data_IF_902271200846
#
_entry.id   IF_902271200846
#
_cell.length_a   1.000
_cell.length_b   1.000
_cell.length_c   1.000
_cell.angle_alpha   90.00
_cell.angle_beta   90.00
_cell.angle_gamma   90.00
#
_symmetry.space_group_name_H-M   'P 1'
#
loop_
_entity.id
_entity.type
_entity.pdbx_description
1 polymer ?
#
# COMPACT_ATOMS: atom_id res chain seq x y z
N UNK A 1 35.88 24.41 -23.44
CA UNK A 1 35.77 23.44 -22.83
C UNK A 1 36.44 23.31 -21.12
N UNK A 2 35.58 23.82 -20.17
CA UNK A 2 36.06 23.70 -19.23
C UNK A 2 37.01 22.07 -18.52
N UNK A 3 37.80 22.46 -18.10
CA UNK A 3 38.19 21.58 -17.43
C UNK A 3 38.17 20.31 -16.52
N UNK A 4 37.92 19.62 -16.89
CA UNK A 4 37.14 18.31 -15.56
C UNK A 4 37.33 18.50 -14.30
N UNK A 5 38.43 18.99 -13.85
CA UNK A 5 39.39 18.86 -12.72
C UNK A 5 39.00 20.17 -12.26
N UNK A 6 38.66 20.51 -12.83
CA UNK A 6 38.56 22.32 -12.19
C UNK A 6 37.43 22.40 -11.20
N UNK A 7 38.01 23.19 -9.77
CA UNK A 7 37.18 22.84 -8.51
C UNK A 7 35.88 23.79 -8.68
N UNK A 8 34.78 23.17 -8.50
CA UNK A 8 33.60 23.86 -8.85
C UNK A 8 33.00 25.13 -8.16
N UNK A 9 33.82 25.43 -6.69
CA UNK A 9 34.02 26.91 -5.84
C UNK A 9 34.29 28.08 -6.65
N UNK A 10 35.60 27.57 -8.12
CA UNK A 10 36.18 28.75 -8.66
C UNK A 10 35.52 29.09 -10.34
N UNK A 11 34.11 28.26 -10.53
CA UNK A 11 33.81 28.55 -11.92
C UNK A 11 33.50 29.46 -11.92
N UNK A 12 33.30 30.14 -13.20
CA UNK A 12 32.86 31.50 -13.82
C UNK A 12 31.60 31.09 -14.24
N UNK A 13 30.90 32.49 -14.32
CA UNK A 13 29.51 32.40 -14.09
C UNK A 13 28.67 31.54 -15.65
N UNK A 14 29.38 31.76 -17.04
CA UNK A 14 29.40 31.15 -18.07
C UNK A 14 29.27 29.79 -17.91
N UNK A 15 30.17 28.97 -17.29
CA UNK A 15 30.79 27.64 -17.06
C UNK A 15 29.77 27.20 -15.71
N UNK A 16 29.42 27.39 -14.73
CA UNK A 16 27.82 27.23 -14.25
C UNK A 16 27.18 27.06 -14.88
N UNK A 17 26.69 27.71 -15.85
CA UNK A 17 25.22 27.20 -16.82
C UNK A 17 25.64 26.12 -18.08
N UNK A 18 27.00 25.41 -17.98
CA UNK A 18 27.11 24.65 -18.55
C UNK A 18 27.03 23.12 -17.28
N UNK A 19 26.77 23.57 -16.25
CA UNK A 19 26.42 21.97 -15.43
C UNK A 19 25.04 21.70 -15.65
N UNK A 20 24.67 20.47 -15.54
CA UNK A 20 23.49 19.81 -15.32
C UNK A 20 22.35 20.80 -14.87
N UNK A 21 21.68 20.68 -14.82
CA UNK A 21 20.22 21.39 -13.88
C UNK A 21 20.57 22.86 -13.23
N UNK A 22 21.83 23.77 -13.99
CA UNK A 22 21.56 24.84 -13.56
C UNK A 22 21.53 25.53 -14.47
N UNK A 23 20.33 25.33 -16.00
CA UNK A 23 20.21 26.18 -16.82
C UNK A 23 18.93 27.01 -16.62
N UNK A 24 18.32 26.93 -15.71
CA UNK A 24 17.14 27.81 -14.87
C UNK A 24 17.42 28.74 -14.48
N UNK A 25 19.52 29.13 -13.96
CA UNK A 25 19.35 29.67 -13.13
C UNK A 25 20.51 31.37 -13.26
N UNK A 26 20.46 31.13 -15.00
CA UNK A 26 20.86 32.01 -16.45
C UNK A 26 20.05 33.50 -15.77
N UNK A 27 19.07 33.45 -15.02
CA UNK A 27 18.68 34.70 -14.18
C UNK A 27 18.91 35.51 -13.38
N UNK A 28 19.68 34.18 -12.23
CA UNK A 28 20.17 34.95 -10.97
C UNK A 28 21.49 35.85 -11.05
N UNK A 29 21.87 36.44 -9.68
CA UNK A 29 23.41 37.19 -9.19
C UNK A 29 24.29 35.79 -9.04
N UNK A 30 25.38 36.10 -9.45
CA UNK A 30 26.17 35.10 -9.34
C UNK A 30 26.79 34.83 -7.86
N UNK A 31 26.32 35.86 -7.04
CA UNK A 31 26.59 35.41 -5.76
C UNK A 31 25.63 34.31 -5.24
N UNK A 32 24.15 34.31 -5.91
CA UNK A 32 23.24 33.17 -5.62
C UNK A 32 23.40 32.17 -6.39
N UNK A 33 23.85 32.08 -7.50
CA UNK A 33 24.24 30.81 -7.74
C UNK A 33 25.55 30.08 -7.05
N UNK A 34 26.67 31.17 -6.52
CA UNK A 34 27.19 29.86 -5.97
C UNK A 34 27.17 29.45 -4.67
N UNK A 35 25.68 30.84 -4.09
CA UNK A 35 25.03 29.68 -2.59
C UNK A 35 24.23 28.62 -2.77
N UNK A 36 23.44 28.95 -4.39
CA UNK A 36 22.90 27.36 -4.67
C UNK A 36 23.77 25.72 -4.79
N UNK A 37 24.80 26.05 -5.77
CA UNK A 37 25.94 25.36 -5.67
C UNK A 37 26.52 25.21 -4.24
N UNK A 38 26.54 25.58 -2.90
CA UNK A 38 27.15 25.63 -1.96
C UNK A 38 26.05 24.57 -1.46
N UNK A 39 24.76 25.29 -1.55
CA UNK A 39 23.76 23.74 -1.04
C UNK A 39 23.87 22.44 -1.70
N UNK A 40 23.90 22.44 -3.42
CA UNK A 40 24.02 21.24 -3.68
C UNK A 40 25.45 20.17 -3.80
N UNK A 41 26.45 21.14 -3.27
CA UNK A 41 27.48 20.62 -2.34
C UNK A 41 27.47 19.55 -1.18
N UNK A 42 26.70 20.61 -0.53
CA UNK A 42 25.52 19.73 0.45
C UNK A 42 24.96 18.34 0.76
N UNK A 43 23.80 18.69 -0.15
CA UNK A 43 23.21 18.04 -0.72
C UNK A 43 23.60 16.46 -1.03
N UNK A 44 24.59 16.93 -1.94
CA UNK A 44 25.30 15.80 -2.62
C UNK A 44 26.42 14.93 -1.53
N UNK A 45 26.70 15.69 -0.74
CA UNK A 45 27.67 15.16 0.28
C UNK A 45 29.02 15.40 -0.12
N UNK A 46 29.20 16.21 -1.30
CA UNK A 46 30.43 16.83 -1.57
C UNK A 46 31.64 17.23 -1.16
N UNK A 47 33.01 16.69 -1.47
CA UNK A 47 34.16 17.72 -0.60
C UNK A 47 34.21 19.32 -1.09
N UNK A 48 34.68 19.89 -0.39
CA UNK A 48 34.52 20.89 -0.61
C UNK A 48 35.95 21.91 -1.69
N UNK A 49 36.44 20.70 -1.47
CA UNK A 49 37.62 20.54 -3.19
C UNK A 49 37.01 19.96 -4.44
N UNK A 50 35.32 19.33 -4.34
CA UNK A 50 34.70 18.68 -5.41
C UNK A 50 35.46 19.28 -6.63
N UNK A 51 35.21 18.56 -7.34
CA UNK A 51 35.35 18.78 -9.57
C UNK A 51 34.09 18.75 -9.68
N UNK A 52 34.40 19.30 -11.01
CA UNK A 52 33.03 18.95 -11.82
C UNK A 52 32.70 17.66 -12.44
N UNK A 53 33.56 16.62 -12.02
CA UNK A 53 33.60 15.53 -12.53
C UNK A 53 33.03 14.77 -11.05
N UNK A 54 33.43 14.90 -9.54
CA UNK A 54 32.63 14.54 -8.67
C UNK A 54 31.10 14.88 -8.53
N UNK A 55 30.77 16.21 -9.51
CA UNK A 55 29.64 16.65 -9.16
C UNK A 55 28.74 16.04 -10.26
N UNK A 56 28.95 15.89 -11.66
CA UNK A 56 28.61 14.89 -12.84
C UNK A 56 28.38 13.30 -12.26
N UNK A 57 29.14 13.11 -11.46
CA UNK A 57 28.90 11.44 -11.07
C UNK A 57 27.86 11.33 -9.77
N UNK A 58 27.61 12.43 -8.76
CA UNK A 58 26.63 12.55 -7.89
C UNK A 58 25.94 12.89 -8.36
N UNK A 59 25.70 13.62 -9.28
CA UNK A 59 24.42 14.24 -10.00
C UNK A 59 23.42 12.98 -10.84
N UNK A 60 24.25 12.08 -11.47
CA UNK A 60 24.06 10.97 -11.82
C UNK A 60 23.29 10.17 -11.41
N UNK A 61 24.38 10.09 -10.17
CA UNK A 61 23.46 9.00 -9.43
C UNK A 61 22.31 9.49 -9.13
N UNK A 62 22.52 10.48 -8.19
CA UNK A 62 20.88 11.02 -7.66
C UNK A 62 19.43 10.76 -8.55
N UNK A 63 20.40 11.21 -10.09
CA UNK A 63 18.64 10.92 -10.78
C UNK A 63 18.63 9.30 -10.84
N UNK A 64 19.94 8.48 -11.03
CA UNK A 64 19.56 7.15 -11.21
C UNK A 64 18.75 6.40 -9.96
N UNK A 65 19.24 7.09 -8.84
CA UNK A 65 18.18 6.41 -7.39
C UNK A 65 16.70 7.68 -7.63
N UNK A 66 16.28 8.67 -8.11
CA UNK A 66 14.81 8.61 -8.34
C UNK A 66 14.18 7.82 -9.50
N UNK A 67 15.16 7.71 -10.31
CA UNK A 67 14.23 7.06 -10.99
C UNK A 67 14.06 5.52 -10.64
N UNK A 68 15.04 4.73 -9.75
CA UNK A 68 14.55 3.81 -9.53
C UNK A 68 13.51 3.93 -8.67
N UNK A 69 13.41 4.91 -7.36
CA UNK A 69 12.62 5.23 -6.73
C UNK A 69 10.98 5.17 -7.47
N UNK A 70 10.56 5.94 -8.26
CA UNK A 70 9.63 6.40 -8.98
C UNK A 70 9.18 4.35 -9.88
N UNK A 71 10.05 4.01 -10.31
CA UNK A 71 10.69 2.42 -10.97
C UNK A 71 9.75 1.35 -10.21
N UNK A 72 10.62 1.48 -8.65
CA UNK A 72 9.92 0.59 -7.71
C UNK A 72 8.58 1.02 -7.17
N UNK A 73 7.85 2.25 -7.28
CA UNK A 73 6.33 2.52 -6.98
C UNK A 73 5.71 2.05 -8.10
N UNK A 74 6.10 2.33 -9.15
CA UNK A 74 5.21 1.58 -10.27
C UNK A 74 5.00 0.24 -10.49
N UNK A 75 6.34 -0.89 -10.02
CA UNK A 75 6.16 -1.95 -10.00
C UNK A 75 5.32 -2.66 -9.07
N UNK A 76 5.07 -1.62 -8.07
CA UNK A 76 4.66 -2.40 -6.31
C UNK A 76 3.01 -2.00 -7.58
N UNK A 77 2.76 -1.01 -7.49
CA UNK A 77 1.42 -0.58 -8.17
C UNK A 77 1.22 -1.56 -9.12
N UNK A 78 1.49 -2.14 -9.98
CA UNK A 78 1.59 -3.48 -10.97
C UNK A 78 1.03 -3.97 -10.54
N UNK A 79 2.21 -4.78 -9.68
CA UNK A 79 2.38 -6.25 -9.06
C UNK A 79 0.74 -6.16 -7.98
N UNK A 80 0.12 -5.48 -7.50
CA UNK A 80 -1.01 -5.20 -6.48
C UNK A 80 -2.26 -4.94 -7.52
N UNK A 81 -1.91 -4.64 -8.75
CA UNK A 81 -3.45 -4.32 -9.64
C UNK A 81 -3.51 -5.80 -10.21
N UNK A 82 -2.32 -6.58 -10.48
CA UNK A 82 -2.57 -8.14 -11.17
C UNK A 82 -2.84 -8.87 -9.94
N UNK A 83 -2.96 -8.75 -8.82
CA UNK A 83 -3.47 -9.66 -7.55
C UNK A 83 -4.87 -9.33 -7.78
N UNK A 84 -5.34 -8.47 -7.85
CA UNK A 84 -6.54 -7.65 -7.26
C UNK A 84 -7.50 -8.41 -8.36
N UNK A 85 -6.98 -7.76 -9.54
CA UNK A 85 -7.81 -8.61 -10.97
C UNK A 85 -7.77 -9.93 -11.37
N UNK A 86 -6.54 -10.69 -10.67
CA UNK A 86 -6.83 -12.73 -10.45
C UNK A 86 -7.49 -12.75 -9.14
N UNK A 87 -7.64 -11.62 -8.04
CA UNK A 87 -8.92 -12.38 -7.18
C UNK A 87 -10.50 -12.20 -7.94
N UNK A 88 -10.63 -10.82 -7.88
CA UNK A 88 -11.66 -10.29 -8.68
C UNK A 88 -12.57 -11.37 -10.07
N UNK A 89 -11.13 -12.01 -10.95
CA UNK A 89 -12.12 -12.98 -11.70
C UNK A 89 -12.23 -14.26 -11.19
N UNK A 90 -11.76 -14.87 -9.82
CA UNK A 90 -11.91 -15.92 -9.41
C UNK A 90 -12.99 -15.94 -9.07
N UNK A 91 -13.38 -14.82 -8.29
CA UNK A 91 -14.57 -14.50 -7.16
C UNK A 91 -15.94 -14.84 -8.17
N UNK A 92 -15.63 -14.28 -9.20
CA UNK A 92 -17.00 -13.60 -10.85
C UNK A 92 -16.75 -15.46 -11.03
N UNK A 93 -15.73 -15.73 -11.47
CA UNK A 93 -15.56 -17.54 -11.92
C UNK A 93 -16.71 -18.40 -10.87
N UNK A 94 -15.95 -18.29 -9.95
CA UNK A 94 -17.06 -18.76 -8.31
C UNK A 94 -18.50 -19.14 -8.73
N UNK A 95 -18.75 -17.21 -9.06
CA UNK A 95 -20.43 -16.83 -8.39
C UNK A 95 -20.65 -17.29 -9.60
N UNK A 96 -20.38 -17.23 -11.16
CA UNK A 96 -21.04 -17.44 -12.14
C UNK A 96 -20.98 -18.98 -11.92
N UNK A 97 -20.14 -20.23 -11.98
CA UNK A 97 -20.20 -21.23 -11.47
C UNK A 97 -21.11 -22.11 -10.87
N UNK A 98 -21.40 -21.21 -9.38
CA UNK A 98 -22.64 -21.72 -8.95
C UNK A 98 -23.66 -21.07 -8.77
N UNK A 99 -23.89 -20.47 -10.16
CA UNK A 99 -25.34 -19.65 -10.39
C UNK A 99 -25.59 -21.01 -11.43
N UNK A 100 -24.89 -21.45 -12.33
CA UNK A 100 -24.76 -22.69 -13.70
C UNK A 100 -24.80 -24.19 -13.12
N UNK A 101 -24.33 -23.97 -11.90
CA UNK A 101 -24.88 -25.26 -10.68
C UNK A 101 -26.35 -25.39 -10.31
N UNK A 102 -26.63 -24.22 -9.96
CA UNK A 102 -28.11 -24.24 -9.28
C UNK A 102 -29.13 -24.52 -10.50
N UNK A 103 -28.79 -23.60 -11.74
CA UNK A 103 -29.91 -23.84 -12.58
C UNK A 103 -29.50 -24.91 -13.12
N UNK A 104 -28.19 -25.56 -13.23
CA UNK A 104 -28.12 -27.05 -14.20
C UNK A 104 -29.35 -28.07 -12.86
N UNK A 105 -29.14 -28.05 -11.65
CA UNK A 105 -29.29 -28.94 -10.46
C UNK A 105 -31.08 -28.55 -9.95
N UNK A 106 -31.59 -27.51 -10.75
CA UNK A 106 -33.13 -26.81 -10.49
C UNK A 106 -33.51 -26.54 -9.05
N UNK A 107 -32.41 -26.07 -8.41
CA UNK A 107 -32.88 -25.36 -7.17
C UNK A 107 -32.69 -24.28 -7.03
N UNK A 108 -34.22 -24.55 -6.60
CA UNK A 108 -35.04 -23.54 -6.42
C UNK A 108 -34.39 -22.92 -5.27
N UNK A 109 -34.41 -21.27 -4.93
CA UNK A 109 -34.13 -20.81 -3.97
C UNK A 109 -35.53 -20.38 -3.44
N UNK A 110 -36.18 -20.72 -2.69
CA UNK A 110 -37.27 -20.34 -1.72
C UNK A 110 -36.48 -19.68 -0.63
N UNK A 111 -36.05 -18.29 -0.91
CA UNK A 111 -35.47 -17.35 0.06
C UNK A 111 -36.55 -17.97 1.42
N UNK A 112 -35.74 -18.63 2.39
CA UNK A 112 -36.31 -19.01 3.73
C UNK A 112 -36.47 -17.62 4.56
N UNK A 113 -37.51 -17.13 4.46
CA UNK A 113 -37.77 -15.34 5.39
C UNK A 113 -36.62 -15.58 6.94
N UNK A 114 -36.17 -14.40 6.78
CA UNK A 114 -34.95 -14.19 7.67
C UNK A 114 -36.11 -14.19 9.19
N UNK A 115 -35.46 -15.44 10.05
CA UNK A 115 -36.00 -15.56 11.29
C UNK A 115 -36.34 -14.26 12.18
N UNK A 116 -37.63 -14.47 12.72
CA UNK A 116 -37.47 -13.23 13.91
C UNK A 116 -36.70 -12.43 14.38
N UNK A 117 -35.74 -13.53 14.87
CA UNK A 117 -34.33 -13.89 15.93
C UNK A 117 -33.64 -13.25 14.85
N UNK A 118 -33.24 -13.59 13.69
CA UNK A 118 -32.36 -12.75 12.73
C UNK A 118 -32.62 -11.34 12.21
N UNK A 119 -33.66 -10.83 12.22
CA UNK A 119 -34.11 -10.47 11.92
C UNK A 119 -33.78 -8.30 13.36
N UNK A 120 -34.14 -9.46 14.52
CA UNK A 120 -33.77 -8.83 15.59
C UNK A 120 -32.31 -8.72 15.80
N UNK A 121 -31.60 -9.41 15.63
CA UNK A 121 -30.32 -9.08 15.70
C UNK A 121 -29.38 -8.20 14.87
N UNK A 122 -30.09 -8.11 13.51
CA UNK A 122 -29.56 -7.40 12.56
C UNK A 122 -30.23 -6.08 12.95
N UNK A 123 -31.03 -5.47 13.55
CA UNK A 123 -31.48 -4.24 13.88
C UNK A 123 -30.99 -3.84 15.22
N UNK A 124 -30.48 -4.30 15.67
CA UNK A 124 -29.44 -4.64 17.17
C UNK A 124 -28.16 -3.68 16.61
N UNK A 125 -27.78 -4.30 16.00
CA UNK A 125 -26.31 -4.64 14.89
C UNK A 125 -26.15 -2.65 14.52
N UNK A 126 -27.71 -2.85 13.73
CA UNK A 126 -27.64 -1.33 12.78
C UNK A 126 -27.56 -0.20 13.71
N UNK A 127 -28.08 -1.05 15.19
CA UNK A 127 -28.19 0.39 16.31
C UNK A 127 -26.72 0.64 17.04
N UNK A 128 -25.98 0.22 16.61
CA UNK A 128 -24.40 0.11 17.42
C UNK A 128 -23.82 1.73 16.75
N UNK A 129 -24.03 2.78 17.32
CA UNK A 129 -23.23 3.83 16.59
C UNK A 129 -21.71 3.81 16.24
N UNK A 130 -20.76 3.11 17.22
CA UNK A 130 -19.51 2.38 17.00
C UNK A 130 -19.42 0.87 17.24
N UNK A 131 -19.66 0.75 15.40
CA UNK A 131 -19.13 -0.67 15.04
C UNK A 131 -17.90 -1.07 14.99
N UNK A 132 -16.65 -0.02 15.45
CA UNK A 132 -15.53 -0.94 15.67
C UNK A 132 -14.81 -1.15 17.12
N UNK A 133 -15.74 -0.02 18.13
CA UNK A 133 -15.71 -0.47 19.72
C UNK A 133 -16.09 -1.97 20.24
N UNK A 134 -17.41 -1.79 19.26
CA UNK A 134 -18.43 -3.56 19.43
C UNK A 134 -17.64 -4.44 18.96
N UNK A 135 -17.28 -4.44 17.99
CA UNK A 135 -16.62 -5.44 17.17
C UNK A 135 -15.27 -5.68 17.94
N UNK A 136 -14.34 -4.55 19.09
CA UNK A 136 -13.26 -4.88 19.67
C UNK A 136 -13.66 -5.37 20.90
N UNK A 137 -14.87 -5.34 21.44
CA UNK A 137 -15.05 -5.86 22.64
C UNK A 137 -15.77 -7.39 22.75
N UNK A 138 -16.44 -7.37 21.85
CA UNK A 138 -17.20 -8.89 21.16
C UNK A 138 -16.08 -9.58 21.43
N UNK A 139 -14.92 -9.56 20.26
CA UNK A 139 -13.20 -9.97 20.61
C UNK A 139 -12.92 -10.51 21.61
N UNK A 140 -12.28 -9.71 22.33
CA UNK A 140 -12.08 -9.96 23.28
C UNK A 140 -12.51 -10.88 24.71
N UNK A 141 -14.04 -10.66 24.59
CA UNK A 141 -15.25 -11.52 25.16
C UNK A 141 -14.89 -12.72 25.13
N UNK A 142 -14.63 -12.78 23.06
CA UNK A 142 -14.85 -14.66 22.59
C UNK A 142 -13.20 -14.98 23.51
N UNK A 143 -11.99 -14.07 23.45
CA UNK A 143 -11.41 -14.42 23.70
C UNK A 143 -10.82 -15.33 24.98
N UNK A 144 -11.67 -14.20 26.20
CA UNK A 144 -11.94 -14.46 27.59
C UNK A 144 -12.98 -15.43 27.74
N UNK A 145 -13.62 -16.31 26.67
CA UNK A 145 -14.35 -17.20 27.28
C UNK A 145 -13.51 -18.25 26.57
N UNK A 146 -13.12 -17.98 25.64
CA UNK A 146 -12.10 -19.11 24.87
C UNK A 146 -11.19 -19.98 26.00
N UNK A 147 -10.45 -19.23 27.22
CA UNK A 147 -9.88 -19.51 27.90
C UNK A 147 -9.99 -19.82 28.92
N UNK A 148 -11.59 -19.11 29.60
CA UNK A 148 -12.02 -19.66 30.95
C UNK A 148 -13.17 -20.71 30.79
N UNK A 149 -13.82 -21.23 29.60
CA UNK A 149 -14.96 -21.92 29.76
C UNK A 149 -14.49 -23.42 28.72
N UNK A 150 -14.26 -24.51 29.50
CA UNK A 150 -14.47 -25.58 28.90
C UNK A 150 -16.30 -26.16 28.80
N UNK A 151 -16.70 -25.72 27.59
CA UNK A 151 -18.25 -26.43 27.44
C UNK A 151 -17.99 -28.03 26.66
N UNK A 152 -18.84 -28.81 27.19
CA UNK A 152 -19.31 -30.17 26.51
C UNK A 152 -20.61 -29.49 25.60
N UNK A 153 -20.59 -29.31 24.44
CA UNK A 153 -21.74 -29.08 24.19
C UNK A 153 -22.07 -30.41 22.44
N UNK A 154 -22.92 -31.06 23.02
CA UNK A 154 -24.36 -32.08 22.26
C UNK A 154 -24.38 -31.13 21.07
N UNK A 155 -24.17 -30.92 20.20
CA UNK A 155 -24.90 -30.19 18.42
C UNK A 155 -25.42 -31.61 17.69
N UNK A 156 -25.32 -32.79 18.01
CA UNK A 156 -25.78 -33.63 17.29
C UNK A 156 -25.15 -34.00 15.87
N UNK A 157 -25.65 -34.99 14.92
CA UNK A 157 -25.17 -35.34 13.77
C UNK A 157 -25.22 -34.25 12.68
N UNK A 158 -25.80 -33.05 13.24
CA UNK A 158 -26.10 -32.32 12.16
C UNK A 158 -25.29 -31.65 11.68
N UNK A 159 -24.42 -31.72 10.28
CA UNK A 159 -23.37 -31.38 10.17
C UNK A 159 -23.21 -29.43 9.79
N UNK A 160 -24.08 -28.98 9.32
CA UNK A 160 -24.18 -27.86 9.02
C UNK A 160 -23.97 -26.77 10.69
N UNK A 161 -25.02 -27.57 11.43
CA UNK A 161 -24.76 -26.91 12.85
C UNK A 161 -22.91 -27.09 13.58
N UNK A 162 -22.48 -28.20 13.51
CA UNK A 162 -21.16 -28.23 13.93
C UNK A 162 -20.34 -27.04 12.77
N UNK A 163 -20.81 -27.24 11.60
CA UNK A 163 -19.57 -26.61 10.87
C UNK A 163 -19.99 -24.80 11.35
N UNK A 164 -21.49 -24.56 11.38
CA UNK A 164 -21.59 -22.93 12.01
C UNK A 164 -20.83 -22.81 13.13
N UNK A 165 -20.83 -23.58 14.51
CA UNK A 165 -20.05 -24.20 15.44
C UNK A 165 -18.61 -23.94 15.25
N UNK A 166 -18.23 -24.59 14.49
CA UNK A 166 -16.28 -24.69 14.38
C UNK A 166 -16.22 -23.41 13.31
N UNK A 167 -16.91 -22.94 12.83
CA UNK A 167 -16.35 -21.64 12.21
C UNK A 167 -16.83 -20.11 13.23
N UNK A 168 -17.72 -20.12 14.08
CA UNK A 168 -17.73 -18.96 14.92
C UNK A 168 -16.40 -19.41 16.05
N UNK A 169 -16.29 -20.42 16.08
CA UNK A 169 -14.91 -20.37 17.08
C UNK A 169 -13.41 -20.07 16.92
N UNK A 170 -13.37 -20.32 15.22
CA UNK A 170 -12.13 -19.98 14.79
C UNK A 170 -11.57 -18.63 14.14
N UNK A 171 -12.30 -17.75 14.89
CA UNK A 171 -12.02 -16.13 14.56
C UNK A 171 -10.51 -16.57 15.92
#
# INVERSE_FOLDING_TARGET
MVSQNTPLLKLKKADFLELDGFDTLSHLSQKDQKETLTDVIIDYNLSTRATIDDYKRAYNESKRRIQKQIDDQLFKSLKKQKTETKKRQRKQNIKETALEMRNMMNIQYEGVEKTPTRKEYERRIEEVDDHQTFKKDLQEYIELMKQTIIFKVDVGDDEDKRLALCESIRI
#
